data_IF_797453052002
#
_entry.id   IF_797453052002
#
_cell.length_a   1.000
_cell.length_b   1.000
_cell.length_c   1.000
_cell.angle_alpha   90.00
_cell.angle_beta   90.00
_cell.angle_gamma   90.00
#
_symmetry.space_group_name_H-M   'P 1'
#
loop_
_entity.id
_entity.type
_entity.pdbx_description
1 polymer ?
#
# COMPACT_ATOMS: atom_id res chain seq x y z
N UNK A 1 -1.33 -17.10 21.77
CA UNK A 1 -1.40 -16.21 20.40
C UNK A 1 -0.10 -15.72 20.51
N UNK A 2 0.71 -16.14 18.78
CA UNK A 2 1.53 -15.15 18.76
C UNK A 2 1.08 -13.94 18.42
N UNK A 3 1.73 -12.32 18.96
CA UNK A 3 1.35 -11.64 18.67
C UNK A 3 2.06 -11.34 17.04
N UNK A 4 1.32 -10.91 16.13
CA UNK A 4 1.83 -10.74 14.79
C UNK A 4 2.42 -9.43 14.70
N UNK A 5 3.51 -9.71 14.39
CA UNK A 5 4.80 -8.58 14.69
C UNK A 5 4.63 -7.81 13.23
N UNK A 6 4.06 -6.88 12.89
CA UNK A 6 4.22 -5.81 11.86
C UNK A 6 5.21 -5.55 11.62
N UNK A 7 5.97 -6.23 10.21
CA UNK A 7 7.29 -5.80 9.92
C UNK A 7 6.69 -4.27 9.12
N UNK A 8 6.48 -3.22 9.55
CA UNK A 8 6.18 -2.34 9.06
C UNK A 8 7.64 -1.54 8.28
N UNK A 9 8.01 -1.56 7.17
CA UNK A 9 9.01 -1.01 6.36
C UNK A 9 9.29 0.41 6.03
N UNK A 10 8.40 1.30 6.25
CA UNK A 10 8.29 2.44 5.96
C UNK A 10 8.57 2.81 4.62
N UNK A 11 8.10 2.09 3.76
CA UNK A 11 7.99 2.16 2.38
C UNK A 11 7.06 3.18 2.20
N UNK A 12 6.61 3.33 0.58
CA UNK A 12 5.58 4.21 0.12
C UNK A 12 4.16 3.77 1.11
N UNK A 13 2.68 4.34 0.95
CA UNK A 13 1.62 3.55 1.75
C UNK A 13 1.36 2.57 0.74
N UNK A 14 1.54 2.76 -0.52
CA UNK A 14 0.69 1.43 -1.15
C UNK A 14 1.65 0.17 -1.25
N UNK A 15 2.98 -0.02 -0.96
CA UNK A 15 3.74 -0.67 -1.00
C UNK A 15 3.69 -1.51 0.69
N UNK A 16 3.45 -0.75 1.60
CA UNK A 16 3.02 -0.73 3.39
C UNK A 16 1.61 -1.90 3.24
N UNK A 17 0.68 -1.00 2.62
CA UNK A 17 -0.86 -1.51 1.91
C UNK A 17 -0.55 -2.95 1.56
N UNK A 18 0.16 -2.92 0.56
CA UNK A 18 0.49 -4.12 0.10
C UNK A 18 0.96 -5.51 0.99
N UNK A 19 1.78 -5.07 1.63
CA UNK A 19 2.73 -5.86 2.22
C UNK A 19 2.11 -6.73 3.79
N UNK A 20 0.81 -5.89 4.24
CA UNK A 20 -0.50 -6.18 5.11
C UNK A 20 -0.68 -8.04 4.45
N UNK A 21 -0.55 -8.42 3.04
CA UNK A 21 -0.17 -9.73 2.94
C UNK A 21 0.63 -10.03 2.81
N UNK A 22 1.62 -10.99 3.61
CA UNK A 22 3.04 -12.14 3.82
C UNK A 22 2.63 -13.28 2.78
N UNK A 23 4.02 -13.59 2.28
CA UNK A 23 4.65 -15.24 1.90
C UNK A 23 5.42 -15.68 3.69
N UNK A 24 5.16 -16.87 4.06
CA UNK A 24 5.85 -17.56 5.17
C UNK A 24 5.87 -18.74 4.36
N UNK A 25 7.22 -18.97 3.76
CA UNK A 25 7.37 -20.30 3.12
C UNK A 25 6.32 -20.54 2.08
N UNK A 26 5.62 -21.43 1.78
CA UNK A 26 4.31 -21.61 0.42
C UNK A 26 3.25 -21.25 0.54
N UNK A 27 3.14 -20.47 1.98
CA UNK A 27 1.44 -20.13 2.38
C UNK A 27 1.85 -18.68 2.82
N UNK A 28 0.19 -18.29 2.14
CA UNK A 28 0.12 -16.44 2.11
C UNK A 28 -0.39 -16.16 3.64
N UNK A 29 -0.11 -15.30 4.31
CA UNK A 29 -0.52 -14.93 5.98
C UNK A 29 -0.80 -13.51 5.75
N UNK A 30 -2.60 -13.47 5.98
CA UNK A 30 -3.22 -12.73 6.21
C UNK A 30 -3.32 -11.86 7.61
N UNK A 31 -2.42 -10.27 7.63
CA UNK A 31 -2.16 -9.58 8.78
C UNK A 31 -3.21 -9.01 8.83
N UNK A 32 -4.16 -8.23 8.14
CA UNK A 32 -5.36 -7.97 8.30
C UNK A 32 -6.39 -8.68 8.35
N UNK A 33 -7.17 -9.51 9.61
CA UNK A 33 -7.88 -10.36 9.16
C UNK A 33 -9.29 -9.96 10.28
N UNK A 34 -9.33 -8.85 10.86
CA UNK A 34 -10.24 -8.44 11.78
C UNK A 34 -10.11 -6.58 11.79
N UNK A 35 -11.33 -6.28 11.80
CA UNK A 35 -11.64 -4.77 12.17
C UNK A 35 -10.31 -4.20 13.01
N UNK A 36 -9.75 -5.18 14.33
CA UNK A 36 -8.88 -4.67 15.17
C UNK A 36 -7.34 -4.74 14.61
N UNK A 37 -7.55 -5.42 13.66
CA UNK A 37 -5.76 -4.86 13.22
C UNK A 37 -5.68 -4.20 11.90
N UNK A 38 -7.15 -4.38 11.43
CA UNK A 38 -7.22 -2.89 10.45
C UNK A 38 -7.32 -1.61 10.54
N UNK A 39 -7.68 -1.04 11.90
CA UNK A 39 -7.40 -0.52 12.99
C UNK A 39 -5.65 -0.29 13.50
N UNK A 40 -5.21 -0.77 14.00
CA UNK A 40 -3.75 -1.02 14.41
C UNK A 40 -2.89 -0.58 13.25
N UNK A 41 -3.08 -1.22 11.73
CA UNK A 41 -2.61 -0.98 10.68
C UNK A 41 -3.01 0.67 10.45
N UNK A 42 -4.02 1.10 10.24
CA UNK A 42 -4.45 2.58 10.18
C UNK A 42 -3.65 3.28 11.02
N UNK A 43 -3.11 2.96 12.61
CA UNK A 43 -2.66 4.04 13.29
C UNK A 43 -1.19 3.93 13.01
N UNK A 44 -0.88 3.24 12.32
CA UNK A 44 0.67 3.58 11.92
C UNK A 44 0.87 4.58 10.64
N UNK A 45 -0.42 4.21 9.73
CA UNK A 45 -0.64 5.21 8.55
C UNK A 45 -0.81 6.43 8.77
N UNK A 46 -1.30 7.11 9.91
CA UNK A 46 -1.92 7.67 10.31
C UNK A 46 -1.28 9.29 9.81
N UNK A 47 -0.21 9.61 9.92
CA UNK A 47 0.10 10.56 9.16
C UNK A 47 0.23 10.62 7.68
N UNK A 48 0.03 9.31 6.98
CA UNK A 48 -0.16 9.40 5.78
C UNK A 48 -1.33 9.34 4.80
N UNK A 49 -2.72 8.20 5.71
CA UNK A 49 -3.83 8.06 5.87
C UNK A 49 -4.86 9.62 6.41
N UNK A 50 -5.22 10.87 5.59
CA UNK A 50 -5.96 11.98 5.93
C UNK A 50 -7.40 11.39 6.19
N UNK A 51 -7.78 10.66 6.36
CA UNK A 51 -9.59 10.17 6.35
C UNK A 51 -9.64 9.74 7.45
N UNK A 52 -10.65 9.95 8.83
CA UNK A 52 -10.82 9.86 9.74
C UNK A 52 -12.32 8.84 9.90
N UNK A 53 -12.08 8.08 9.66
CA UNK A 53 -13.03 6.87 9.52
C UNK A 53 -13.07 5.57 10.86
N UNK A 54 -14.45 5.57 10.89
CA UNK A 54 -14.78 4.57 11.99
C UNK A 54 -14.24 3.39 11.75
N UNK A 55 -13.50 2.14 12.14
CA UNK A 55 -12.88 0.90 11.36
C UNK A 55 -14.05 0.02 12.20
N UNK A 56 -15.33 -0.19 11.45
CA UNK A 56 -16.16 -1.59 12.01
C UNK A 56 -16.13 -2.90 10.73
N UNK A 57 -17.17 -3.81 10.80
CA UNK A 57 -17.00 -4.92 9.99
C UNK A 57 -17.28 -4.32 8.29
N UNK A 58 -18.50 -3.00 7.94
CA UNK A 58 -18.24 -2.84 6.68
C UNK A 58 -17.38 -3.04 6.08
N UNK A 59 -16.27 -1.75 6.99
CA UNK A 59 -14.93 -0.89 6.45
C UNK A 59 -13.94 -2.06 5.49
N UNK A 60 -14.03 -3.37 6.82
CA UNK A 60 -12.86 -4.40 6.54
C UNK A 60 -13.20 -5.09 5.16
N UNK A 61 -13.99 -5.49 4.44
CA UNK A 61 -14.34 -6.44 3.15
C UNK A 61 -13.75 -5.21 2.17
N UNK A 62 -14.36 -4.07 2.14
CA UNK A 62 -14.17 -2.89 0.80
C UNK A 62 -12.50 -2.77 1.01
N UNK A 63 -11.90 -2.65 1.97
CA UNK A 63 -10.63 -2.03 2.45
C UNK A 63 -9.63 -3.19 1.86
N UNK A 64 -10.02 -4.76 1.85
CA UNK A 64 -9.50 -5.91 1.46
C UNK A 64 -9.57 -6.28 -0.21
N UNK A 65 -10.87 -5.73 -0.30
CA UNK A 65 -10.73 -5.99 -1.67
C UNK A 65 -9.90 -4.84 -2.74
N UNK A 66 -9.66 -3.54 -1.95
CA UNK A 66 -8.79 -2.34 -2.15
C UNK A 66 -7.32 -3.11 -2.68
N UNK A 67 -6.97 -3.48 -1.07
CA UNK A 67 -5.38 -3.90 -1.56
C UNK A 67 -5.18 -4.88 -2.06
N UNK A 68 -5.84 -5.90 -2.42
CA UNK A 68 -6.14 -7.00 -3.61
C UNK A 68 -5.51 -6.38 -4.90
N UNK A 69 -6.36 -5.67 -5.27
CA UNK A 69 -6.03 -4.90 -6.21
C UNK A 69 -4.44 -4.12 -6.34
N UNK A 70 -4.59 -3.03 -5.58
CA UNK A 70 -2.98 -2.58 -4.96
C UNK A 70 -1.97 -3.92 -5.16
N UNK A 71 -2.20 -5.12 -4.88
CA UNK A 71 -0.98 -5.68 -4.38
C UNK A 71 -0.79 -6.62 -5.93
N UNK A 72 -1.92 -6.74 -6.58
CA UNK A 72 -2.05 -7.43 -7.80
C UNK A 72 -1.47 -6.16 -9.00
N UNK A 73 -1.66 -5.08 -8.78
CA UNK A 73 -0.72 -3.91 -9.77
C UNK A 73 0.71 -4.16 -9.34
N UNK A 74 0.71 -3.77 -8.04
CA UNK A 74 2.53 -3.57 -7.96
C UNK A 74 3.48 -4.78 -7.70
N UNK A 75 2.80 -6.27 -7.55
CA UNK A 75 3.38 -7.51 -8.23
C UNK A 75 3.63 -7.24 -9.52
N UNK A 76 2.85 -7.01 -10.55
CA UNK A 76 2.61 -7.26 -11.85
C UNK A 76 3.96 -5.71 -12.21
N UNK A 77 4.00 -4.67 -11.79
CA UNK A 77 5.24 -3.80 -11.75
C UNK A 77 6.61 -3.55 -11.54
N UNK A 78 5.90 -4.44 -10.36
CA UNK A 78 7.68 -4.86 -9.87
C UNK A 78 8.51 -5.87 -10.80
N UNK A 79 7.80 -6.91 -11.50
CA UNK A 79 8.17 -8.30 -12.59
C UNK A 79 7.47 -7.64 -13.65
N UNK A 80 7.63 -6.59 -14.21
CA UNK A 80 7.65 -6.14 -15.71
C UNK A 80 6.95 -6.52 -16.56
N UNK A 81 5.53 -6.80 -15.67
CA UNK A 81 4.41 -7.57 -16.40
C UNK A 81 3.12 -6.61 -16.65
N UNK A 82 2.75 -6.79 -17.46
CA UNK A 82 0.93 -5.98 -17.71
C UNK A 82 0.32 -5.74 -17.10
N UNK A 83 0.08 -4.73 -16.48
CA UNK A 83 -0.76 -4.43 -15.11
C UNK A 83 -2.34 -5.24 -15.37
N UNK A 84 -2.72 -5.99 -14.39
CA UNK A 84 -4.10 -6.08 -14.89
C UNK A 84 -4.96 -5.89 -14.74
N UNK A 85 -6.15 -5.10 -16.07
CA UNK A 85 -7.08 -4.45 -16.55
C UNK A 85 -7.97 -4.18 -15.49
N UNK A 86 -8.42 -5.53 -14.68
CA UNK A 86 -9.77 -5.34 -13.78
C UNK A 86 -9.33 -4.33 -12.52
N UNK A 87 -8.10 -4.82 -11.93
CA UNK A 87 -7.39 -4.32 -10.86
C UNK A 87 -6.90 -2.70 -11.05
N UNK A 88 -6.91 -2.02 -12.29
CA UNK A 88 -6.28 -0.65 -12.94
C UNK A 88 -7.36 0.13 -12.97
N UNK A 89 -8.91 -0.99 -13.11
CA UNK A 89 -9.62 -0.17 -13.52
C UNK A 89 -10.90 -0.03 -11.96
N UNK A 90 -10.37 -1.06 -10.92
CA UNK A 90 -10.95 -0.89 -9.60
C UNK A 90 -10.25 0.50 -9.08
N UNK A 91 -8.87 0.49 -9.33
CA UNK A 91 -8.47 1.51 -8.66
C UNK A 91 -8.58 3.13 -9.14
N UNK A 92 -8.55 2.95 -10.42
CA UNK A 92 -9.23 4.40 -11.23
C UNK A 92 -10.82 4.67 -10.84
N UNK A 93 -11.82 3.89 -10.16
CA UNK A 93 -12.74 3.54 -10.02
C UNK A 93 -12.94 4.64 -8.47
N UNK A 94 -11.84 4.01 -7.51
CA UNK A 94 -11.90 4.41 -6.54
C UNK A 94 -11.44 5.78 -6.41
N UNK A 95 -10.48 6.66 -6.87
CA UNK A 95 -9.78 7.56 -7.48
C UNK A 95 -11.34 8.61 -8.06
N UNK A 96 -12.24 8.11 -8.55
CA UNK A 96 -12.96 8.95 -9.14
C UNK A 96 -14.57 8.79 -8.14
N UNK A 97 -14.44 7.78 -7.36
CA UNK A 97 -15.61 8.30 -6.18
C UNK A 97 -15.24 9.33 -5.45
N UNK A 98 -13.92 9.69 -5.24
CA UNK A 98 -13.39 10.63 -4.39
C UNK A 98 -12.63 11.44 -4.69
N UNK A 99 -12.51 12.39 -5.53
CA UNK A 99 -11.56 12.85 -6.28
C UNK A 99 -10.84 13.94 -5.16
N UNK A 100 -9.42 14.32 -5.21
CA UNK A 100 -8.89 15.42 -4.78
C UNK A 100 -8.33 15.88 -5.71
N UNK A 101 -7.70 16.99 -5.33
CA UNK A 101 -6.76 18.33 -5.99
C UNK A 101 -5.43 18.26 -5.65
N UNK A 102 -4.49 18.36 -5.83
CA UNK A 102 -3.36 18.65 -4.83
C UNK A 102 -2.86 20.35 -5.12
N UNK A 103 -2.93 21.25 -4.26
CA UNK A 103 -2.60 22.63 -4.52
C UNK A 103 -1.63 23.23 -4.17
N UNK A 104 -0.51 23.55 -4.72
CA UNK A 104 0.99 24.11 -4.04
C UNK A 104 0.97 24.40 -2.68
N UNK A 105 1.59 24.03 -2.24
CA UNK A 105 1.76 25.01 -0.65
C UNK A 105 2.82 26.23 -0.59
N UNK A 106 2.84 26.59 0.24
CA UNK A 106 3.40 28.01 0.42
C UNK A 106 5.62 27.68 0.13
N UNK A 107 5.77 26.34 0.14
CA UNK A 107 7.18 26.01 0.41
C UNK A 107 7.59 25.08 -1.00
N UNK A 108 8.72 25.30 -1.74
CA UNK A 108 9.08 23.89 -2.02
C UNK A 108 8.68 22.81 -2.04
N UNK A 109 8.29 21.85 -2.47
CA UNK A 109 7.87 20.50 -2.54
C UNK A 109 6.90 20.11 -1.32
N UNK A 110 6.03 21.65 -0.98
CA UNK A 110 4.76 21.33 -0.14
C UNK A 110 3.70 21.06 -1.25
N UNK A 111 2.30 20.04 -0.86
CA UNK A 111 1.35 20.31 -1.18
C UNK A 111 0.35 20.34 -0.23
N UNK A 112 -0.70 20.87 -0.93
CA UNK A 112 -1.97 20.57 0.03
C UNK A 112 -2.97 19.68 -0.56
N UNK A 113 -3.42 18.51 -0.46
CA UNK A 113 -4.47 17.96 -0.66
C UNK A 113 -6.13 18.20 -0.45
N UNK A 114 -7.01 18.76 -1.46
CA UNK A 114 -8.52 19.06 -1.15
C UNK A 114 -9.09 18.36 -1.75
N UNK A 115 -10.13 17.61 -0.94
CA UNK A 115 -11.34 17.47 -1.98
C UNK A 115 -11.98 17.91 -2.90
N UNK A 116 -12.35 17.24 -3.79
CA UNK A 116 -13.43 18.23 -4.59
C UNK A 116 -15.16 17.96 -4.81
N UNK A 117 -15.37 16.48 -3.87
CA UNK A 117 -16.92 16.22 -3.77
C UNK A 117 -16.82 15.65 -2.48
N UNK A 118 -17.90 16.13 -1.84
CA UNK A 118 -18.16 15.59 -0.43
C UNK A 118 -18.91 14.18 -0.25
N UNK A 119 -17.27 13.18 -0.58
CA UNK A 119 -17.46 11.53 -0.86
C UNK A 119 -17.76 11.25 0.95
N UNK A 120 -18.28 9.96 0.84
CA UNK A 120 -18.25 9.98 2.70
C UNK A 120 -17.03 8.88 3.10
N UNK A 121 -16.34 8.89 3.93
CA UNK A 121 -14.67 8.85 4.74
C UNK A 121 -14.30 7.55 4.03
N UNK A 122 -14.83 6.42 4.34
CA UNK A 122 -14.82 5.33 3.64
C UNK A 122 -14.53 5.34 1.57
N UNK A 123 -14.63 6.26 0.96
CA UNK A 123 -14.91 6.71 -0.39
C UNK A 123 -13.11 7.24 -0.59
N UNK A 124 -13.09 8.65 0.53
CA UNK A 124 -11.49 9.17 0.57
C UNK A 124 -10.71 8.63 0.79
N UNK A 125 -10.96 7.78 1.91
CA UNK A 125 -9.31 6.97 2.27
C UNK A 125 -9.16 6.00 1.32
N UNK A 126 -9.75 4.82 0.42
CA UNK A 126 -9.87 4.28 -0.23
C UNK A 126 -9.03 4.92 -1.70
N UNK A 127 -9.70 5.83 -1.94
CA UNK A 127 -8.92 6.92 -2.69
C UNK A 127 -7.68 7.60 -2.54
N UNK A 128 -7.60 7.16 -1.31
CA UNK A 128 -6.03 7.98 -1.00
C UNK A 128 -5.44 6.70 -0.68
N UNK A 129 -5.35 5.78 -0.46
CA UNK A 129 -5.19 4.12 -1.17
C UNK A 129 -4.43 4.46 -2.61
N UNK A 130 -6.00 4.51 -2.94
CA UNK A 130 -5.53 3.96 -4.56
C UNK A 130 -4.36 5.38 -5.11
N UNK A 131 -4.55 6.41 -5.12
CA UNK A 131 -3.71 7.72 -5.24
C UNK A 131 -2.07 7.13 -4.97
N UNK A 132 -1.71 6.74 -3.65
CA UNK A 132 -0.60 6.59 -3.77
C UNK A 132 0.13 5.78 -4.67
N UNK A 133 -0.78 4.84 -4.92
CA UNK A 133 -0.25 3.66 -6.34
C UNK A 133 -0.01 4.35 -7.38
N UNK A 134 -1.22 5.82 -8.21
CA UNK A 134 -0.79 6.40 -9.07
C UNK A 134 0.64 7.00 -8.78
N UNK A 135 1.05 7.81 -7.40
CA UNK A 135 2.18 8.31 -7.33
C UNK A 135 3.43 7.64 -7.46
N UNK A 136 3.12 6.36 -6.53
CA UNK A 136 4.52 5.50 -6.79
C UNK A 136 5.19 4.79 -8.40
N UNK A 137 3.64 4.58 -9.19
CA UNK A 137 4.16 4.12 -10.28
C UNK A 137 4.21 4.93 -11.49
N UNK A 138 3.85 6.32 -11.52
CA UNK A 138 4.28 7.91 -12.36
C UNK A 138 5.41 8.45 -11.74
N UNK A 139 5.64 8.10 -10.74
CA UNK A 139 6.49 8.82 -10.46
C UNK A 139 7.92 8.36 -10.21
N UNK A 140 9.32 8.89 -9.85
CA UNK A 140 10.46 8.83 -9.58
C UNK A 140 11.16 7.68 -9.21
N UNK A 141 10.15 6.82 -8.42
CA UNK A 141 10.37 5.56 -7.42
C UNK A 141 9.78 4.76 -8.67
N UNK A 142 9.25 4.38 -9.52
CA UNK A 142 8.53 2.99 -10.29
C UNK A 142 9.91 2.40 -10.98
N UNK A 143 10.93 2.74 -10.97
CA UNK A 143 11.98 2.39 -11.45
C UNK A 143 12.43 1.20 -10.43
N UNK A 144 12.30 1.42 -9.10
CA UNK A 144 13.09 0.87 -8.19
C UNK A 144 12.11 -0.09 -7.16
N UNK A 145 10.75 -0.07 -7.69
CA UNK A 145 9.92 -1.13 -7.23
C UNK A 145 9.98 -2.67 -7.83
N UNK A 146 10.60 -3.68 -6.38
CA UNK A 146 10.81 -4.80 -6.44
C UNK A 146 9.88 -5.98 -5.65
N UNK A 147 10.34 -7.34 -6.00
CA UNK A 147 9.91 -8.31 -4.99
C UNK A 147 10.93 -8.44 -4.53
N UNK A 148 11.47 -8.97 -3.26
CA UNK A 148 12.38 -9.44 -2.35
C UNK A 148 12.48 -11.51 -2.63
N UNK A 149 13.73 -11.45 -3.45
CA UNK A 149 13.79 -12.78 -3.67
C UNK A 149 14.49 -13.50 -2.60
N UNK A 150 14.36 -13.37 -1.50
CA UNK A 150 14.68 -13.96 0.10
C UNK A 150 14.02 -15.27 0.33
N UNK A 151 14.36 -16.40 0.29
CA UNK A 151 13.48 -17.51 -0.09
C UNK A 151 12.63 -17.33 1.55
N UNK A 152 10.96 -17.29 0.69
CA UNK A 152 9.68 -17.65 1.62
C UNK A 152 9.45 -15.81 2.11
N UNK A 153 10.18 -15.05 1.59
CA UNK A 153 9.71 -13.38 1.90
C UNK A 153 8.34 -12.83 0.90
N UNK A 154 8.91 -12.56 -0.57
CA UNK A 154 8.09 -12.58 -1.55
C UNK A 154 7.28 -10.82 -1.32
N UNK A 155 8.22 -10.25 -0.44
CA UNK A 155 7.77 -9.01 -0.02
C UNK A 155 8.01 -8.12 -1.35
N UNK A 156 7.20 -6.73 -1.66
CA UNK A 156 7.43 -5.45 -2.25
C UNK A 156 8.63 -4.65 -1.44
N UNK A 157 9.06 -3.83 -1.53
CA UNK A 157 10.05 -2.87 -1.10
C UNK A 157 10.66 -1.81 -2.59
N UNK A 158 11.05 -0.76 -2.17
CA UNK A 158 11.93 0.48 -3.07
C UNK A 158 13.33 -0.30 -3.07
N UNK A 159 13.78 -0.70 -3.82
CA UNK A 159 15.43 -0.74 -4.25
C UNK A 159 16.79 0.77 -3.42
N UNK A 160 16.77 0.91 -2.57
CA UNK A 160 18.10 1.67 -2.34
C UNK A 160 19.38 1.33 -2.99
N UNK A 161 19.68 0.46 -3.52
CA UNK A 161 20.77 0.30 -4.82
C UNK A 161 20.35 -0.72 -5.92
N UNK A 162 20.98 -0.11 -7.35
CA UNK A 162 20.55 -1.06 -7.76
C UNK A 162 20.46 -2.89 -8.42
N UNK A 163 21.81 -3.37 -7.30
CA UNK A 163 21.80 -4.49 -7.59
C UNK A 163 21.10 -5.13 -6.21
N UNK A 164 20.35 -4.42 -5.47
CA UNK A 164 19.51 -5.14 -4.11
C UNK A 164 18.32 -6.22 -4.67
N UNK A 165 18.37 -7.42 -4.19
CA UNK A 165 17.85 -8.30 -4.08
C UNK A 165 16.88 -8.71 -3.21
N UNK A 166 17.16 -7.60 -2.04
CA UNK A 166 16.45 -8.34 -0.92
C UNK A 166 15.96 -6.94 -0.02
N UNK A 167 15.08 -6.69 0.46
CA UNK A 167 14.02 -6.55 1.09
C UNK A 167 15.19 -5.91 2.54
N UNK A 168 15.44 -4.98 3.28
CA UNK A 168 15.78 -4.82 4.53
C UNK A 168 15.10 -5.71 5.90
N UNK A 169 14.08 -6.38 5.49
CA UNK A 169 14.03 -7.34 6.84
C UNK A 169 14.32 -8.51 6.61
N UNK A 170 14.90 -8.85 5.26
CA UNK A 170 14.95 -10.36 5.03
C UNK A 170 16.59 -10.23 4.69
N UNK A 171 17.27 -9.10 4.51
CA UNK A 171 18.64 -8.65 4.84
C UNK A 171 19.02 -9.02 6.09
N UNK A 172 18.33 -8.59 7.49
CA UNK A 172 18.66 -8.84 8.55
C UNK A 172 18.30 -10.16 9.46
N UNK A 173 17.61 -10.73 8.84
CA UNK A 173 17.40 -11.84 9.26
C UNK A 173 18.63 -13.16 8.75
N UNK A 174 18.89 -12.62 8.07
CA UNK A 174 20.65 -13.76 6.86
C UNK A 174 21.67 -12.78 8.39
N UNK A 175 21.67 -11.80 8.64
CA UNK A 175 22.80 -11.99 9.57
C UNK A 175 23.04 -12.40 11.28
N UNK A 176 21.57 -13.10 11.63
CA UNK A 176 22.08 -14.43 12.52
C UNK A 176 21.59 -15.91 12.02
#
# INVERSE_FOLDING_TARGET
MAVVRWSWLGEPLAVDLANTVRRRGWRYVELIATPADLATWLSYERDRVSARIRVDEDLLGPFLAARDHVLQVLRAAATGQPLPASAVAAINEALLAAPAVRLLGAEPGDHLTRPVTDADPQSRMLAELAASVVDLLTGGDAGRLALCDAPGCGQLYLRGRPNQQWCEVASQVRCK
#
